data_IF_737541425319
#
_entry.id   IF_737541425319
#
_cell.length_a   1.000
_cell.length_b   1.000
_cell.length_c   1.000
_cell.angle_alpha   90.00
_cell.angle_beta   90.00
_cell.angle_gamma   90.00
#
_symmetry.space_group_name_H-M   'P 1'
#
loop_
_entity.id
_entity.type
_entity.pdbx_description
1 polymer ?
#
# COMPACT_ATOMS: atom_id res chain seq x y z
N UNK A 1 8.66 -13.37 -19.84
CA UNK A 1 9.70 -13.65 -20.64
C UNK A 1 9.90 -15.39 -20.15
N UNK A 2 10.21 -15.92 -19.29
CA UNK A 2 10.29 -16.97 -18.79
C UNK A 2 9.14 -18.43 -19.26
N UNK A 3 7.87 -17.50 -18.95
CA UNK A 3 6.89 -18.61 -19.32
C UNK A 3 6.78 -18.75 -20.57
N UNK A 4 6.76 -17.32 -21.61
CA UNK A 4 6.39 -17.95 -23.22
C UNK A 4 7.99 -18.65 -23.87
N UNK A 5 8.82 -18.72 -23.32
CA UNK A 5 9.99 -19.28 -23.69
C UNK A 5 9.91 -21.13 -23.02
N UNK A 6 9.03 -21.41 -21.99
CA UNK A 6 8.92 -22.79 -21.65
C UNK A 6 7.60 -23.24 -22.54
N UNK A 7 6.36 -22.04 -22.54
CA UNK A 7 5.68 -22.61 -23.69
C UNK A 7 6.33 -22.29 -24.55
N UNK A 8 7.22 -22.47 -25.45
CA UNK A 8 7.81 -22.63 -26.39
C UNK A 8 8.59 -23.71 -26.53
N UNK A 9 9.11 -24.26 -25.50
CA UNK A 9 9.52 -25.57 -25.42
C UNK A 9 9.32 -26.76 -25.04
N UNK A 10 7.98 -26.57 -24.26
CA UNK A 10 7.31 -27.69 -23.57
C UNK A 10 5.39 -27.79 -24.03
N UNK A 11 5.14 -26.60 -24.38
CA UNK A 11 3.95 -26.51 -23.98
C UNK A 11 3.39 -25.96 -23.08
N UNK A 12 2.31 -25.99 -22.96
CA UNK A 12 1.49 -25.14 -22.23
C UNK A 12 1.28 -26.21 -20.62
N UNK A 13 2.10 -27.68 -20.82
CA UNK A 13 2.03 -28.29 -19.70
C UNK A 13 3.82 -28.65 -19.54
N UNK A 14 4.24 -27.37 -18.92
CA UNK A 14 5.69 -28.14 -18.92
C UNK A 14 6.13 -28.66 -16.94
N UNK A 15 6.54 -29.92 -17.25
CA UNK A 15 6.57 -30.40 -16.14
C UNK A 15 7.54 -29.86 -14.67
N UNK A 16 8.32 -28.98 -15.31
CA UNK A 16 9.23 -27.54 -14.69
C UNK A 16 8.88 -26.29 -14.14
N UNK A 17 7.60 -26.32 -13.83
CA UNK A 17 6.60 -25.02 -13.99
C UNK A 17 5.18 -25.18 -13.35
N UNK A 18 5.64 -24.75 -12.06
CA UNK A 18 4.42 -24.62 -10.75
C UNK A 18 4.12 -23.34 -10.58
N UNK A 19 2.52 -23.56 -10.84
CA UNK A 19 1.75 -22.04 -10.53
C UNK A 19 1.74 -22.15 -8.63
N UNK A 20 1.89 -20.98 -8.11
CA UNK A 20 1.28 -20.85 -6.92
C UNK A 20 0.16 -20.25 -6.90
N UNK A 21 -1.07 -21.00 -5.73
CA UNK A 21 -2.18 -20.80 -5.94
C UNK A 21 -2.47 -20.15 -4.83
N UNK A 22 -1.50 -20.07 -3.92
CA UNK A 22 -2.39 -19.66 -2.18
C UNK A 22 -1.09 -18.64 -1.91
N UNK A 23 -1.37 -17.83 -1.39
CA UNK A 23 -0.36 -16.94 -0.64
C UNK A 23 -0.93 -16.82 1.02
N UNK A 24 0.26 -17.26 1.72
CA UNK A 24 -0.04 -16.47 3.24
C UNK A 24 0.27 -14.92 4.05
N UNK A 25 0.42 -14.16 2.89
CA UNK A 25 0.74 -12.41 3.33
C UNK A 25 -0.40 -12.21 3.94
N UNK A 26 -1.33 -11.72 2.77
CA UNK A 26 -1.93 -10.74 2.69
C UNK A 26 -3.49 -11.44 3.32
N UNK A 27 -4.31 -10.25 4.41
CA UNK A 27 -5.57 -10.87 4.49
C UNK A 27 -6.73 -10.70 2.46
N UNK A 28 -7.48 -11.58 2.82
CA UNK A 28 -7.92 -11.58 1.47
C UNK A 28 -8.74 -10.60 1.32
N UNK A 29 -9.14 -9.53 1.74
CA UNK A 29 -10.01 -8.50 1.49
C UNK A 29 -8.90 -7.15 1.16
N UNK A 30 -7.86 -7.18 1.79
CA UNK A 30 -6.33 -6.50 1.11
C UNK A 30 -5.69 -7.17 -0.34
N UNK A 31 -6.25 -8.14 -0.05
CA UNK A 31 -5.34 -9.36 -1.49
C UNK A 31 -6.27 -8.83 -2.85
N UNK A 32 -7.62 -8.02 -2.60
CA UNK A 32 -8.91 -8.68 -3.73
C UNK A 32 -8.28 -7.82 -4.87
N UNK A 33 -7.80 -6.45 -4.67
CA UNK A 33 -7.35 -5.60 -5.64
C UNK A 33 -6.69 -6.39 -6.80
N UNK A 34 -5.21 -6.71 -6.07
CA UNK A 34 -4.26 -7.42 -6.31
C UNK A 34 -4.29 -8.86 -6.71
N UNK A 35 -5.09 -9.58 -6.90
CA UNK A 35 -5.67 -10.98 -7.06
C UNK A 35 -6.63 -10.92 -8.48
N UNK A 36 -7.38 -9.92 -8.15
CA UNK A 36 -8.13 -9.95 -9.11
C UNK A 36 -7.33 -9.29 -10.79
N UNK A 37 -6.48 -7.99 -10.20
CA UNK A 37 -5.54 -7.53 -11.49
C UNK A 37 -4.05 -8.01 -11.76
N UNK A 38 -3.86 -8.90 -10.82
CA UNK A 38 -2.45 -9.49 -11.17
C UNK A 38 -2.55 -10.75 -11.77
N UNK A 39 -3.51 -11.62 -10.92
CA UNK A 39 -3.13 -12.80 -10.74
C UNK A 39 -4.43 -13.62 -11.18
N UNK A 40 -5.28 -12.88 -12.24
CA UNK A 40 -6.48 -13.66 -12.83
C UNK A 40 -7.35 -14.19 -11.64
N UNK A 41 -7.80 -13.67 -10.62
CA UNK A 41 -8.39 -14.05 -9.32
C UNK A 41 -7.64 -15.77 -8.74
N UNK A 42 -6.93 -16.19 -9.52
CA UNK A 42 -6.05 -18.06 -9.46
C UNK A 42 -5.84 -18.17 -8.04
N UNK A 43 -5.22 -16.51 -6.61
CA UNK A 43 -4.49 -16.57 -5.86
C UNK A 43 -5.43 -16.34 -4.80
N UNK A 44 -5.56 -17.83 -4.14
CA UNK A 44 -6.44 -17.78 -2.68
C UNK A 44 -5.67 -17.28 -1.86
N UNK A 45 -6.28 -17.40 -0.36
CA UNK A 45 -5.25 -17.95 0.59
C UNK A 45 -5.13 -18.44 1.59
N UNK A 46 -4.04 -18.85 1.98
CA UNK A 46 -4.07 -20.15 3.08
C UNK A 46 -4.19 -19.91 4.33
N UNK A 47 -5.33 -20.59 4.84
CA UNK A 47 -6.26 -19.55 5.63
C UNK A 47 -5.45 -19.45 7.41
N UNK A 48 -4.31 -18.77 7.47
CA UNK A 48 -3.82 -18.01 8.60
C UNK A 48 -4.60 -17.33 9.47
N UNK A 49 -3.65 -17.55 10.78
CA UNK A 49 -5.50 -16.97 11.77
C UNK A 49 -5.52 -15.36 11.38
N UNK A 50 -4.84 -14.52 10.93
CA UNK A 50 -4.37 -12.67 10.53
C UNK A 50 -5.51 -13.01 9.42
N UNK A 51 -5.67 -14.12 7.68
CA UNK A 51 -6.39 -13.92 7.32
C UNK A 51 -7.42 -14.13 7.69
N UNK A 52 -7.91 -14.75 8.28
CA UNK A 52 -9.28 -15.39 8.58
C UNK A 52 -9.85 -14.32 9.54
N UNK A 53 -9.55 -13.60 10.25
CA UNK A 53 -9.96 -12.62 11.18
C UNK A 53 -10.59 -11.15 10.74
N UNK A 54 -11.81 -11.10 11.31
CA UNK A 54 -13.51 -10.47 10.74
C UNK A 54 -12.51 -8.74 10.63
N UNK A 55 -12.24 -8.29 11.85
CA UNK A 55 -11.46 -6.96 11.99
C UNK A 55 -10.22 -7.09 12.37
N UNK A 56 -9.43 -6.22 11.80
CA UNK A 56 -8.24 -5.46 12.23
C UNK A 56 -8.57 -4.73 13.61
N UNK A 57 -9.07 -3.99 13.88
CA UNK A 57 -9.14 -3.18 15.37
C UNK A 57 -10.72 -3.52 16.12
N UNK A 58 -10.87 -4.25 16.61
CA UNK A 58 -12.09 -4.25 17.41
C UNK A 58 -12.43 -3.11 17.99
N UNK A 59 -11.96 -2.59 18.77
CA UNK A 59 -11.93 -1.46 19.71
C UNK A 59 -11.12 -0.20 18.76
N UNK A 60 -12.28 0.87 18.83
CA UNK A 60 -12.37 1.88 18.32
C UNK A 60 -12.62 3.25 19.11
N UNK A 61 -12.12 4.12 19.06
CA UNK A 61 -12.49 5.40 20.04
C UNK A 61 -13.35 6.00 18.67
N UNK A 62 -14.92 6.00 19.51
CA UNK A 62 -16.41 6.53 18.63
C UNK A 62 -16.29 7.99 17.84
N UNK A 63 -15.37 8.80 18.76
CA UNK A 63 -15.21 10.46 18.57
C UNK A 63 -14.17 10.31 17.24
N UNK A 64 -12.92 9.22 16.88
CA UNK A 64 -12.43 9.72 15.87
C UNK A 64 -12.96 8.90 14.50
N UNK A 65 -13.18 9.77 13.59
CA UNK A 65 -14.26 8.89 12.04
C UNK A 65 -12.69 8.68 11.35
N UNK A 66 -11.64 8.93 11.49
CA UNK A 66 -10.68 8.18 10.82
C UNK A 66 -10.55 7.16 11.11
N UNK A 67 -10.20 7.14 13.02
CA UNK A 67 -10.00 5.68 13.32
C UNK A 67 -11.49 4.45 12.99
N UNK A 68 -12.16 4.87 12.83
CA UNK A 68 -13.53 4.07 12.88
C UNK A 68 -13.86 3.69 11.31
N UNK A 69 -13.16 4.17 10.08
CA UNK A 69 -13.10 4.02 9.19
C UNK A 69 -11.58 2.89 9.01
N UNK A 70 -11.08 2.95 9.53
CA UNK A 70 -9.95 2.33 9.63
C UNK A 70 -9.60 1.20 10.34
N UNK A 71 -10.76 0.82 11.50
CA UNK A 71 -10.92 0.10 11.98
C UNK A 71 -11.95 -0.88 11.65
N UNK A 72 -12.54 -0.52 10.41
CA UNK A 72 -13.70 -1.07 9.86
C UNK A 72 -13.53 -1.71 8.59
N UNK A 73 -12.79 -1.07 8.07
CA UNK A 73 -12.33 -0.86 6.45
C UNK A 73 -10.48 -1.87 6.28
N UNK A 74 -10.56 -2.47 5.72
CA UNK A 74 -8.97 -3.03 5.39
C UNK A 74 -8.31 -2.91 4.14
N UNK A 75 -9.24 -2.18 3.43
CA UNK A 75 -8.15 -1.23 2.00
C UNK A 75 -9.34 0.38 2.20
N UNK A 76 -8.75 1.51 2.10
CA UNK A 76 -9.02 2.56 2.12
C UNK A 76 -8.29 3.51 1.73
N UNK A 77 -9.13 4.41 0.76
CA UNK A 77 -8.60 5.27 -0.03
C UNK A 77 -8.80 6.56 0.71
N UNK A 78 -8.06 7.14 1.01
CA UNK A 78 -8.50 8.94 1.62
C UNK A 78 -8.08 10.00 0.08
N UNK A 79 -8.98 10.83 0.31
CA UNK A 79 -8.55 11.52 -1.20
C UNK A 79 -8.12 13.23 -0.62
N UNK A 80 -6.95 13.20 -1.06
CA UNK A 80 -6.20 14.40 -1.11
C UNK A 80 -6.67 15.37 -1.78
N UNK A 81 -6.17 17.01 -1.40
CA UNK A 81 -6.11 17.78 -2.60
C UNK A 81 -5.18 18.25 -3.01
N UNK A 82 -4.53 19.27 -4.03
CA UNK A 82 -3.43 19.54 -4.50
C UNK A 82 -3.09 20.63 -3.68
N UNK A 83 -2.07 20.92 -3.30
CA UNK A 83 -1.49 21.82 -2.48
C UNK A 83 -1.53 23.23 -3.55
N UNK A 84 -1.91 24.39 -2.83
CA UNK A 84 -1.76 25.77 -3.43
C UNK A 84 -0.40 26.08 -3.31
N UNK A 85 0.72 25.48 -3.13
CA UNK A 85 2.38 26.09 -3.08
C UNK A 85 2.57 25.42 -4.27
N UNK A 86 3.97 26.10 -4.92
CA UNK A 86 4.65 26.43 -5.83
C UNK A 86 6.17 25.50 -4.98
N UNK A 87 6.00 24.97 -3.92
CA UNK A 87 7.05 23.69 -3.95
C UNK A 87 7.77 22.35 -5.19
N UNK A 88 8.52 21.94 -4.80
CA UNK A 88 8.76 20.31 -5.82
C UNK A 88 7.42 20.22 -6.26
N UNK A 89 7.52 19.42 -7.35
CA UNK A 89 6.42 18.65 -8.11
C UNK A 89 6.69 17.49 -7.26
N UNK A 90 8.29 17.27 -6.90
CA UNK A 90 8.30 15.87 -5.95
C UNK A 90 7.51 15.73 -4.57
N UNK A 91 7.24 16.64 -3.89
CA UNK A 91 6.58 16.58 -2.59
C UNK A 91 5.27 17.18 -2.88
N UNK A 92 4.06 16.27 -1.52
CA UNK A 92 2.56 17.18 -1.26
C UNK A 92 2.76 17.08 0.20
N UNK A 93 2.63 18.74 0.60
CA UNK A 93 2.33 18.57 2.31
C UNK A 93 1.05 18.26 2.88
N UNK A 94 0.09 18.37 1.86
CA UNK A 94 -0.84 17.89 2.07
C UNK A 94 -0.92 16.22 2.37
N UNK A 95 -0.62 15.23 1.43
CA UNK A 95 -0.24 13.92 1.66
C UNK A 95 -0.06 13.79 2.78
N UNK A 96 1.49 14.29 2.95
CA UNK A 96 2.62 14.15 3.99
C UNK A 96 2.14 14.21 5.34
N UNK A 97 1.07 15.26 5.53
CA UNK A 97 0.31 15.37 6.77
C UNK A 97 -0.87 14.33 6.93
N UNK A 98 -1.70 14.11 6.07
CA UNK A 98 -2.44 12.95 6.02
C UNK A 98 -1.92 11.55 6.27
N UNK A 99 -0.85 11.28 5.98
CA UNK A 99 0.10 10.33 5.88
C UNK A 99 0.32 9.91 7.63
N UNK A 100 1.03 11.22 8.57
CA UNK A 100 1.32 11.51 9.76
C UNK A 100 0.12 10.83 10.47
N UNK A 101 -1.16 11.81 10.04
CA UNK A 101 -2.20 11.26 11.11
C UNK A 101 -2.50 10.11 10.79
N UNK A 102 -2.76 9.37 9.75
CA UNK A 102 -3.06 8.23 9.54
C UNK A 102 -1.91 7.49 10.37
N UNK A 103 -0.69 7.24 10.20
CA UNK A 103 0.23 6.73 11.12
C UNK A 103 -0.09 7.04 12.82
N UNK A 104 -0.31 8.15 12.95
CA UNK A 104 -0.85 8.53 14.24
C UNK A 104 -2.37 7.71 14.80
N UNK A 105 -3.01 7.18 14.06
CA UNK A 105 -4.16 6.45 14.27
C UNK A 105 -3.67 4.88 14.43
N UNK A 106 -3.19 4.34 13.45
CA UNK A 106 -2.86 3.47 13.57
C UNK A 106 -2.14 2.87 15.25
N UNK A 107 -1.41 4.12 15.20
CA UNK A 107 -0.56 3.41 16.36
C UNK A 107 -1.45 3.32 18.01
N UNK A 108 -2.62 4.63 17.54
CA UNK A 108 -3.73 4.94 18.72
C UNK A 108 -4.53 3.69 18.32
N UNK A 109 -5.11 3.04 17.52
CA UNK A 109 -6.08 1.84 17.57
C UNK A 109 -5.07 0.34 18.19
N UNK A 110 -3.71 0.42 17.61
CA UNK A 110 -3.12 -0.87 17.98
C UNK A 110 -2.94 -0.35 19.98
N UNK A 111 -2.63 0.85 20.42
CA UNK A 111 -2.70 0.87 21.77
C UNK A 111 -3.94 0.31 22.50
N UNK A 112 -5.14 1.34 21.58
CA UNK A 112 -6.56 0.75 22.45
C UNK A 112 -7.47 -0.61 22.35
N UNK A 113 -6.70 -1.28 21.36
CA UNK A 113 -6.63 -2.74 21.27
C UNK A 113 -5.29 -3.91 22.06
N UNK A 114 -4.45 -2.74 22.71
CA UNK A 114 -3.46 -3.96 23.40
C UNK A 114 -2.91 -4.62 22.29
N UNK A 115 -2.17 -4.27 21.35
CA UNK A 115 -1.91 -4.85 19.82
C UNK A 115 -0.24 -4.39 20.58
N UNK A 116 0.84 -5.25 20.56
CA UNK A 116 2.04 -4.69 20.71
C UNK A 116 2.39 -3.71 19.13
N UNK A 117 2.96 -2.56 19.40
CA UNK A 117 3.82 -2.00 18.28
C UNK A 117 4.88 -1.91 18.21
N UNK A 118 4.92 -2.40 17.25
CA UNK A 118 6.56 -2.07 16.32
C UNK A 118 6.59 -1.49 15.32
N UNK A 119 7.47 -0.42 15.68
CA UNK A 119 7.10 0.41 14.34
C UNK A 119 7.86 0.29 13.29
N UNK A 120 8.68 -1.11 12.56
CA UNK A 120 9.31 -1.85 11.25
C UNK A 120 8.76 -2.78 11.48
N UNK A 121 7.54 -3.26 12.00
CA UNK A 121 6.76 -4.26 11.50
C UNK A 121 4.95 -3.94 11.43
N UNK A 122 4.47 -2.81 12.55
CA UNK A 122 3.15 -2.59 12.49
C UNK A 122 2.90 -1.81 11.45
N UNK A 123 3.80 -0.73 10.98
CA UNK A 123 3.36 0.40 9.84
C UNK A 123 4.46 0.43 9.34
N UNK A 124 4.30 0.83 7.62
CA UNK A 124 5.04 1.39 6.79
C UNK A 124 4.60 1.88 5.89
N UNK A 125 5.44 3.21 5.63
CA UNK A 125 4.90 4.21 4.46
C UNK A 125 5.75 4.08 3.22
N UNK A 126 4.61 3.69 2.10
CA UNK A 126 5.21 4.47 1.04
C UNK A 126 4.54 5.19 -0.23
N UNK A 127 6.22 5.76 -0.82
CA UNK A 127 5.88 7.29 -1.12
C UNK A 127 7.50 6.91 -2.91
N UNK A 128 6.60 7.97 -3.72
CA UNK A 128 7.48 7.46 -5.25
C UNK A 128 8.66 8.31 -5.13
N UNK A 129 8.98 9.12 -4.24
CA UNK A 129 9.93 10.17 -4.12
C UNK A 129 10.72 10.76 -3.06
N UNK A 130 12.25 10.35 -3.03
CA UNK A 130 12.93 10.65 -1.82
C UNK A 130 12.82 11.92 -1.00
N UNK A 131 12.13 12.96 -2.02
CA UNK A 131 11.99 14.80 -0.83
C UNK A 131 10.61 14.33 -0.40
N UNK A 132 9.35 13.48 -0.85
CA UNK A 132 8.31 13.18 -0.15
C UNK A 132 8.73 12.56 1.09
N UNK A 133 9.57 11.80 1.39
CA UNK A 133 10.27 10.64 2.21
C UNK A 133 10.49 11.32 3.70
N UNK A 134 11.44 12.70 2.86
CA UNK A 134 11.92 13.70 3.92
C UNK A 134 10.30 14.61 4.87
N UNK A 135 9.91 14.77 3.92
CA UNK A 135 8.74 15.55 4.18
C UNK A 135 7.51 14.56 5.38
N UNK A 136 7.60 13.68 4.98
CA UNK A 136 6.55 12.62 5.94
C UNK A 136 7.79 12.33 6.95
N UNK A 137 8.22 11.86 7.01
CA UNK A 137 9.42 12.47 8.43
C UNK A 137 8.97 13.14 8.97
N UNK A 138 9.02 14.26 8.53
CA UNK A 138 9.20 15.07 9.12
C UNK A 138 7.96 15.49 9.90
N UNK A 139 6.73 15.75 9.31
CA UNK A 139 5.69 15.33 9.85
C UNK A 139 5.20 14.15 11.05
N UNK A 140 5.72 12.90 10.83
CA UNK A 140 5.39 12.28 11.54
C UNK A 140 6.04 12.79 13.17
N UNK A 141 7.90 13.09 12.73
CA UNK A 141 8.47 13.64 14.10
C UNK A 141 7.82 15.02 14.78
N UNK A 142 6.76 15.36 14.39
CA UNK A 142 6.19 16.73 14.67
C UNK A 142 5.20 16.38 15.38
N UNK A 143 4.81 14.99 15.59
CA UNK A 143 3.86 14.38 16.51
C UNK A 143 4.40 13.89 17.80
N UNK A 144 5.45 14.35 18.30
CA UNK A 144 6.49 14.15 19.24
C UNK A 144 5.65 12.70 20.26
N UNK A 145 5.80 11.76 19.15
CA UNK A 145 5.48 10.35 19.93
C UNK A 145 7.13 9.64 19.62
N UNK A 146 7.72 9.53 20.96
CA UNK A 146 9.03 8.46 20.25
C UNK A 146 8.54 7.42 19.92
N UNK A 147 7.59 6.82 20.39
CA UNK A 147 7.64 5.52 19.41
C UNK A 147 7.53 5.21 17.82
N UNK A 148 7.40 6.29 17.12
CA UNK A 148 7.28 6.62 15.83
C UNK A 148 8.27 6.65 15.30
N UNK A 149 9.34 6.83 15.59
CA UNK A 149 10.64 7.40 15.37
C UNK A 149 11.84 5.89 14.43
N UNK A 150 10.83 5.04 14.59
CA UNK A 150 11.19 3.57 13.95
C UNK A 150 10.94 3.16 12.52
N UNK A 151 9.77 3.91 12.38
CA UNK A 151 8.74 3.38 11.08
C UNK A 151 9.78 3.97 10.02
N UNK A 152 9.70 2.90 9.12
CA UNK A 152 10.24 2.87 7.53
C UNK A 152 8.83 3.51 6.94
N UNK A 153 9.55 4.84 6.32
CA UNK A 153 9.21 5.76 4.79
C UNK A 153 10.14 5.69 3.82
N UNK A 154 10.21 4.87 2.77
CA UNK A 154 10.61 4.70 1.80
C UNK A 154 10.05 4.68 0.53
N UNK A 155 10.67 4.13 -0.63
CA UNK A 155 10.32 4.05 -1.67
C UNK A 155 9.93 2.46 -2.29
N UNK A 156 8.80 2.14 -3.12
CA UNK A 156 8.41 1.02 -3.38
C UNK A 156 9.69 -0.16 -3.24
N UNK A 157 10.98 0.51 -4.82
CA UNK A 157 12.34 -0.58 -4.48
C UNK A 157 12.58 -0.64 -2.84
N UNK A 158 12.71 -0.48 -1.95
CA UNK A 158 13.07 -0.60 -0.90
C UNK A 158 12.78 -1.46 0.07
N UNK A 159 10.99 -1.49 -0.44
CA UNK A 159 9.74 -1.96 0.35
C UNK A 159 10.46 -4.03 0.14
N UNK A 160 10.99 -4.00 -1.26
CA UNK A 160 11.08 -5.32 -2.01
C UNK A 160 11.46 -6.69 -0.87
N UNK A 161 10.81 -7.60 -0.78
CA UNK A 161 11.25 -8.61 0.40
C UNK A 161 10.73 -8.38 1.55
N UNK A 162 10.05 -6.78 2.18
CA UNK A 162 9.66 -6.61 3.42
C UNK A 162 8.58 -6.31 3.30
N UNK A 163 7.40 -6.76 4.46
CA UNK A 163 6.08 -6.38 4.56
C UNK A 163 5.78 -5.93 5.61
N UNK A 164 4.75 -5.26 6.53
CA UNK A 164 4.28 -4.93 6.98
C UNK A 164 2.55 -5.12 7.44
N UNK A 165 1.92 -5.14 8.88
CA UNK A 165 0.52 -5.19 8.87
C UNK A 165 -0.30 -4.04 8.24
N UNK A 166 0.02 -2.76 8.51
CA UNK A 166 -0.24 -1.63 7.86
C UNK A 166 0.60 -0.63 6.78
N UNK A 167 -0.03 -0.89 5.69
CA UNK A 167 0.63 0.12 4.57
C UNK A 167 -0.15 0.97 4.03
N UNK A 168 0.58 2.08 4.13
CA UNK A 168 0.09 3.67 3.92
C UNK A 168 0.96 3.78 2.60
N UNK A 169 0.28 4.18 1.19
CA UNK A 169 0.96 4.62 0.11
C UNK A 169 0.09 5.99 -0.13
N UNK A 170 1.27 6.82 -0.20
CA UNK A 170 0.85 8.13 -1.18
C UNK A 170 1.44 7.66 -2.50
N UNK A 171 0.45 8.49 -2.79
CA UNK A 171 1.10 8.54 -4.77
C UNK A 171 1.10 9.57 -4.94
N UNK A 172 1.34 11.01 -3.94
CA UNK A 172 2.26 12.49 -4.40
C UNK A 172 2.05 13.43 -5.46
N UNK A 173 1.16 12.92 -6.43
CA UNK A 173 0.72 13.41 -7.54
C UNK A 173 -0.13 14.61 -7.81
N UNK A 174 0.86 16.03 -8.27
CA UNK A 174 0.47 16.88 -8.27
C UNK A 174 0.15 17.31 -9.82
N UNK A 175 0.67 16.92 -11.00
CA UNK A 175 0.04 17.37 -11.87
C UNK A 175 0.23 15.65 -12.67
N UNK A 176 -0.82 15.73 -13.89
CA UNK A 176 -1.17 14.70 -14.99
C UNK A 176 0.20 13.87 -15.31
N UNK A 177 1.41 14.48 -15.58
CA UNK A 177 2.37 14.11 -16.32
C UNK A 177 3.08 13.03 -15.13
N UNK A 178 3.25 13.01 -13.93
CA UNK A 178 3.77 12.47 -13.08
C UNK A 178 3.21 10.73 -12.60
N UNK A 179 1.69 11.19 -13.23
CA UNK A 179 1.07 9.61 -13.86
C UNK A 179 2.20 8.95 -14.73
N UNK A 180 2.40 9.16 -15.42
CA UNK A 180 3.61 8.45 -16.25
C UNK A 180 4.83 7.97 -15.79
N UNK A 181 4.96 8.65 -14.71
CA UNK A 181 6.07 8.28 -14.05
C UNK A 181 5.78 7.31 -12.77
N UNK A 182 4.67 7.47 -12.16
CA UNK A 182 4.26 6.34 -11.83
C UNK A 182 3.66 4.84 -12.36
N UNK A 183 3.42 4.67 -13.69
CA UNK A 183 2.77 4.20 -14.46
C UNK A 183 4.59 3.79 -15.32
N UNK A 184 5.39 4.03 -15.16
CA UNK A 184 6.71 3.47 -16.45
C UNK A 184 7.33 2.59 -16.65
N UNK A 185 6.67 1.63 -15.74
CA UNK A 185 6.79 -0.25 -15.23
C UNK A 185 5.58 -0.86 -15.51
N UNK A 186 4.43 0.06 -15.84
CA UNK A 186 3.76 -0.76 -16.91
C UNK A 186 3.88 -1.65 -17.79
N UNK A 187 3.04 -2.96 -18.39
CA UNK A 187 3.07 -3.13 -19.07
C UNK A 187 1.56 -4.13 -19.56
N UNK A 188 1.33 -3.95 -20.84
CA UNK A 188 -0.09 -4.95 -21.34
C UNK A 188 -0.12 -6.36 -21.43
N UNK A 189 -0.42 -7.55 -20.71
CA UNK A 189 -0.82 -8.53 -20.94
C UNK A 189 -2.43 -8.94 -21.20
N UNK A 190 -2.36 -10.03 -22.08
CA UNK A 190 -4.09 -9.85 -22.18
C UNK A 190 -4.91 -8.76 -22.31
N UNK A 191 -4.39 -8.12 -22.64
CA UNK A 191 -5.22 -6.93 -22.61
C UNK A 191 -5.79 -5.67 -21.57
N UNK A 192 -5.17 -6.47 -20.41
CA UNK A 192 -5.12 -5.44 -19.30
C UNK A 192 -3.63 -4.56 -18.85
N UNK A 193 -3.55 -3.30 -18.68
CA UNK A 193 -2.38 -2.62 -18.27
C UNK A 193 -2.19 -2.89 -17.20
N UNK A 194 -0.64 -4.06 -16.24
CA UNK A 194 -0.23 -4.13 -15.23
C UNK A 194 1.05 -3.19 -14.95
N UNK A 195 1.13 -2.56 -13.90
CA UNK A 195 1.86 -1.69 -13.01
C UNK A 195 2.37 -2.72 -12.47
N UNK A 196 3.62 -2.79 -12.45
CA UNK A 196 4.61 -3.97 -11.33
C UNK A 196 5.31 -3.23 -10.23
N UNK A 197 5.28 -1.58 -9.92
CA UNK A 197 5.69 -1.14 -8.91
C UNK A 197 4.67 -0.59 -8.49
N UNK A 198 3.49 -0.51 -8.58
CA UNK A 198 1.81 -0.30 -7.64
C UNK A 198 1.46 -1.80 -6.99
N UNK A 199 1.38 -3.17 -8.04
CA UNK A 199 1.74 -4.65 -7.64
C UNK A 199 2.93 -4.80 -6.41
N UNK A 200 3.83 -4.49 -6.47
CA UNK A 200 4.86 -4.51 -5.20
C UNK A 200 4.25 -3.94 -3.98
N UNK A 201 4.50 -2.69 -4.01
CA UNK A 201 3.99 -1.94 -3.11
C UNK A 201 2.21 -2.36 -2.28
N UNK A 202 1.50 -2.58 -3.22
CA UNK A 202 0.06 -2.98 -2.72
C UNK A 202 0.17 -4.44 -1.72
N UNK A 203 1.04 -5.25 -2.61
CA UNK A 203 1.13 -6.62 -1.90
C UNK A 203 1.99 -6.58 -0.69
N UNK A 204 2.69 -5.52 -0.06
CA UNK A 204 3.34 -5.45 0.91
C UNK A 204 2.54 -5.44 2.44
N UNK A 205 1.38 -5.04 2.16
CA UNK A 205 0.39 -4.66 3.29
C UNK A 205 0.16 -6.36 3.99
N UNK A 206 0.08 -6.34 4.80
CA UNK A 206 -0.38 -7.82 5.45
C UNK A 206 -2.14 -7.99 5.71
N UNK A 207 -2.47 -6.97 6.82
CA UNK A 207 -3.84 -6.67 7.29
C UNK A 207 -4.52 -5.68 6.84
N UNK A 208 -4.06 -4.19 6.61
CA UNK A 208 -4.67 -3.16 5.77
C UNK A 208 -3.54 -2.35 5.04
N UNK A 209 -4.39 -1.54 3.84
CA UNK A 209 -3.85 -1.35 2.79
C UNK A 209 -4.70 0.21 3.14
N UNK A 210 -3.74 1.48 2.94
CA UNK A 210 -4.12 2.92 2.87
C UNK A 210 -3.77 3.44 1.58
N UNK A 211 -4.62 4.29 0.89
CA UNK A 211 -4.06 4.91 -0.20
C UNK A 211 -4.24 6.38 -0.07
N UNK A 212 -3.37 6.74 -0.60
CA UNK A 212 -3.95 8.49 0.00
C UNK A 212 -3.07 9.20 -1.72
N UNK A 213 -3.92 9.77 -2.29
CA UNK A 213 -4.25 10.34 -3.02
C UNK A 213 -4.84 11.61 -4.07
N UNK A 214 -4.55 12.32 -5.14
CA UNK A 214 -5.34 13.23 -5.34
C UNK A 214 -6.52 12.27 -6.50
N UNK A 215 -7.77 12.25 -6.57
CA UNK A 215 -8.69 11.56 -7.07
C UNK A 215 -8.96 12.20 -8.49
N UNK A 216 -8.88 13.85 -8.68
CA UNK A 216 -9.00 14.06 -9.91
C UNK A 216 -8.17 14.17 -10.78
N UNK A 217 -6.92 13.77 -10.17
CA UNK A 217 -5.52 13.92 -11.17
C UNK A 217 -5.42 12.17 -11.66
N UNK A 218 -5.52 10.90 -10.35
CA UNK A 218 -5.36 9.66 -10.40
C UNK A 218 -6.52 9.16 -11.59
N UNK A 219 -7.87 9.77 -11.82
CA UNK A 219 -8.77 9.32 -12.89
C UNK A 219 -8.36 9.58 -14.06
N UNK A 220 -7.18 10.59 -14.56
CA UNK A 220 -7.11 11.14 -15.85
C UNK A 220 -6.54 10.28 -16.28
N UNK A 221 -6.32 9.17 -16.23
CA UNK A 221 -5.39 7.95 -17.10
C UNK A 221 -6.66 6.80 -17.35
N UNK A 222 -7.08 7.29 -18.52
CA UNK A 222 -8.39 6.44 -18.76
C UNK A 222 -7.61 6.36 -20.74
#
# INVERSE_FOLDING_TARGET
>A
RLVRLQERAFGTESPYMFTFTRQGRMHPDVAHFAVKSFYEGNLGPVPLPHQLSPLHFPVVDADCPLQQIMATRRTVFFPSSAPVDNLSPKTNACEARMIARTVQSVYSLYRQNQKPFLPHESVGVIVPYRLQIVQVMQEIASLGIPELNGITVDTVERYQGSQRDVIIYGFTVRQPYQLQFLCSQSFVEQGAVIDRKLNVALTRAREQLVLIGNPAILSLDE
#
